data_IF_828470868922
#
_entry.id   IF_828470868922
#
_cell.length_a   1.000
_cell.length_b   1.000
_cell.length_c   1.000
_cell.angle_alpha   90.00
_cell.angle_beta   90.00
_cell.angle_gamma   90.00
#
_symmetry.space_group_name_H-M   'P 1'
#
loop_
_entity.id
_entity.type
_entity.pdbx_description
1 polymer ?
#
# COMPACT_ATOMS: atom_id res chain seq x y z
N UNK A 1 -21.99 -5.82 -8.16
CA UNK A 1 -21.00 -5.41 -7.27
C UNK A 1 -19.59 -5.10 -8.09
N UNK A 2 -18.68 -4.24 -7.47
CA UNK A 2 -17.34 -3.73 -7.92
C UNK A 2 -16.50 -5.08 -8.49
N UNK A 3 -15.60 -5.50 -8.99
CA UNK A 3 -14.44 -6.51 -9.22
C UNK A 3 -13.79 -5.49 -7.80
N UNK A 4 -12.67 -6.45 -7.58
CA UNK A 4 -11.94 -6.16 -6.44
C UNK A 4 -10.71 -5.37 -7.27
N UNK A 5 -10.59 -5.52 -8.71
CA UNK A 5 -9.39 -4.68 -9.26
C UNK A 5 -9.95 -3.19 -9.80
N UNK A 6 -11.34 -3.06 -9.70
CA UNK A 6 -12.26 -1.58 -10.18
C UNK A 6 -11.52 -0.89 -8.49
N UNK A 7 -12.32 -1.86 -7.40
CA UNK A 7 -12.08 -0.95 -6.34
C UNK A 7 -10.63 -0.74 -5.78
N UNK A 8 -9.73 -1.40 -6.57
CA UNK A 8 -8.31 -1.18 -5.92
C UNK A 8 -8.32 0.04 -6.78
N UNK A 9 -8.10 0.11 -8.03
CA UNK A 9 -7.87 0.86 -9.13
C UNK A 9 -8.59 2.52 -7.89
N UNK A 10 -9.95 2.77 -7.67
CA UNK A 10 -10.58 3.91 -7.21
C UNK A 10 -10.02 3.86 -6.02
N UNK A 11 -9.11 3.45 -4.97
CA UNK A 11 -8.07 3.32 -3.89
C UNK A 11 -7.38 4.43 -4.03
N UNK A 12 -6.51 3.85 -5.36
CA UNK A 12 -5.33 4.10 -5.15
C UNK A 12 -5.30 5.44 -6.05
N UNK A 13 -5.63 5.59 -7.53
CA UNK A 13 -5.92 6.38 -8.49
C UNK A 13 -6.95 7.49 -8.32
N UNK A 14 -7.96 7.04 -7.54
CA UNK A 14 -9.26 8.18 -7.43
C UNK A 14 -9.20 8.63 -5.96
N UNK A 15 -8.42 8.52 -5.32
CA UNK A 15 -8.69 9.31 -3.71
C UNK A 15 -8.96 10.64 -3.43
N UNK A 16 -9.72 10.82 -2.78
CA UNK A 16 -10.57 11.94 -2.12
C UNK A 16 -9.58 12.94 -1.88
N UNK A 17 -9.85 13.97 -2.01
CA UNK A 17 -9.01 15.76 -1.57
C UNK A 17 -8.82 15.16 -0.15
N UNK A 18 -10.06 15.09 0.88
CA UNK A 18 -10.12 15.22 1.71
C UNK A 18 -8.77 13.90 2.02
N UNK A 19 -8.96 12.82 1.74
CA UNK A 19 -7.93 11.75 2.20
C UNK A 19 -6.42 12.16 2.06
N UNK A 20 -6.36 12.58 1.00
CA UNK A 20 -4.94 13.41 0.72
C UNK A 20 -4.66 14.11 1.97
N UNK A 21 -5.65 15.37 1.76
CA UNK A 21 -5.27 16.61 2.88
C UNK A 21 -5.29 15.58 4.18
N UNK A 22 -5.79 14.36 4.82
CA UNK A 22 -5.44 14.07 5.87
C UNK A 22 -4.00 13.50 6.19
N UNK A 23 -3.72 12.10 5.04
CA UNK A 23 -2.66 11.47 5.31
C UNK A 23 -1.58 11.55 4.56
N UNK A 24 -1.82 12.80 3.43
CA UNK A 24 -0.58 13.31 2.58
C UNK A 24 -0.97 12.20 1.51
N UNK A 25 -0.14 12.85 0.46
CA UNK A 25 0.02 11.34 -1.18
C UNK A 25 0.29 10.02 -0.45
N UNK A 26 0.14 9.19 -0.55
CA UNK A 26 0.43 7.72 -1.19
C UNK A 26 1.65 7.53 -0.83
N UNK A 27 2.03 7.47 -2.12
CA UNK A 27 3.84 7.31 -1.78
C UNK A 27 4.93 7.94 -0.90
N UNK A 28 4.32 9.39 -0.22
CA UNK A 28 4.84 10.24 0.57
C UNK A 28 5.24 8.83 1.71
N UNK A 29 3.55 8.70 1.97
CA UNK A 29 3.05 7.95 3.35
C UNK A 29 3.99 6.94 3.69
N UNK A 30 4.21 6.21 2.21
CA UNK A 30 5.24 4.98 2.38
C UNK A 30 6.57 5.18 2.66
N UNK A 31 7.27 5.85 1.80
CA UNK A 31 8.80 6.70 2.33
C UNK A 31 8.84 6.92 4.01
N UNK A 32 7.54 7.64 4.26
CA UNK A 32 7.72 8.24 5.98
C UNK A 32 7.77 6.75 6.56
N UNK A 33 7.13 5.86 6.67
CA UNK A 33 6.42 5.07 7.57
C UNK A 33 7.81 3.83 6.98
N UNK A 34 8.79 3.91 6.27
CA UNK A 34 9.98 3.62 5.77
C UNK A 34 11.15 3.73 6.65
N UNK A 35 11.06 5.03 6.71
CA UNK A 35 11.90 6.13 7.56
C UNK A 35 11.69 5.68 8.75
N UNK A 36 10.35 5.69 9.45
CA UNK A 36 9.89 5.72 10.98
C UNK A 36 10.67 4.05 11.62
N UNK A 37 10.29 3.48 10.63
CA UNK A 37 10.32 1.88 10.85
C UNK A 37 12.07 1.77 10.84
N UNK A 38 12.90 1.87 9.71
CA UNK A 38 14.36 2.28 10.02
C UNK A 38 14.64 2.87 11.41
N UNK A 39 14.39 3.73 11.66
CA UNK A 39 14.21 4.42 13.11
C UNK A 39 14.33 3.66 14.03
N UNK A 40 13.05 2.83 14.17
CA UNK A 40 12.98 1.79 15.26
C UNK A 40 13.57 0.83 15.28
N UNK A 41 14.53 -0.20 14.15
CA UNK A 41 15.01 -1.45 14.02
C UNK A 41 16.18 -1.21 13.92
N UNK A 42 16.90 -0.17 13.34
CA UNK A 42 17.75 0.02 13.19
C UNK A 42 18.59 -0.81 11.57
N UNK A 43 17.14 -0.98 10.70
CA UNK A 43 17.36 -1.55 9.35
C UNK A 43 17.28 -1.03 8.36
N UNK A 44 17.08 -0.78 7.20
CA UNK A 44 17.87 -0.02 5.79
C UNK A 44 16.76 -0.45 5.01
N UNK A 45 15.28 -0.56 5.75
CA UNK A 45 14.31 -0.99 4.39
C UNK A 45 13.83 0.33 3.34
N UNK A 46 13.47 0.02 2.30
CA UNK A 46 13.11 1.32 1.09
C UNK A 46 11.28 1.16 1.25
N UNK A 47 10.86 2.40 0.31
CA UNK A 47 9.43 2.51 0.77
C UNK A 47 8.69 1.35 -0.21
N UNK A 48 9.60 0.82 -1.32
CA UNK A 48 9.67 -0.21 -2.19
C UNK A 48 9.22 -1.48 -1.72
N UNK A 49 10.04 -1.94 -0.54
CA UNK A 49 10.17 -3.05 0.46
C UNK A 49 8.92 -2.75 1.46
N UNK A 50 8.29 -1.45 2.07
CA UNK A 50 7.32 -1.32 2.94
C UNK A 50 6.00 -2.17 2.16
N UNK A 51 6.03 -1.54 0.89
CA UNK A 51 4.76 -2.03 -0.01
C UNK A 51 4.90 -3.37 0.09
N UNK A 52 6.44 -4.35 -0.13
CA UNK A 52 6.28 -5.70 -0.08
C UNK A 52 5.61 -6.41 1.15
N UNK A 53 5.87 -5.95 2.40
CA UNK A 53 5.76 -6.09 3.63
C UNK A 53 4.22 -6.26 3.74
N UNK A 54 3.26 -5.31 3.50
CA UNK A 54 2.24 -4.90 3.53
C UNK A 54 1.34 -5.36 2.87
N UNK A 55 1.66 -6.09 1.52
CA UNK A 55 1.22 -7.33 0.31
C UNK A 55 1.19 -8.64 1.31
N UNK A 56 2.67 -8.65 1.52
CA UNK A 56 2.86 -9.93 2.98
C UNK A 56 1.95 -10.39 3.69
N UNK A 57 1.50 -9.03 4.52
CA UNK A 57 0.56 -9.48 5.64
C UNK A 57 -0.25 -9.39 5.58
N UNK A 58 -1.25 -9.00 4.33
CA UNK A 58 -2.75 -9.61 3.39
C UNK A 58 -2.52 -11.00 3.09
N UNK A 59 -1.53 -10.96 2.93
CA UNK A 59 -1.70 -12.81 2.34
C UNK A 59 -1.41 -13.40 3.34
N UNK A 60 -0.56 -13.40 4.78
CA UNK A 60 -0.75 -14.02 5.71
C UNK A 60 -1.84 -13.92 6.11
N UNK A 61 -2.64 -12.88 6.14
CA UNK A 61 -4.09 -13.24 6.51
C UNK A 61 -5.39 -13.73 6.22
N UNK A 62 -4.92 -13.71 4.67
CA UNK A 62 -5.91 -14.23 3.81
C UNK A 62 -5.58 -15.79 4.28
N UNK A 63 -4.05 -16.47 4.51
CA UNK A 63 -3.77 -18.20 4.21
C UNK A 63 -4.42 -18.28 5.72
N UNK A 64 -5.11 -17.61 6.81
CA UNK A 64 -5.45 -18.07 7.96
C UNK A 64 -6.92 -17.99 7.29
N UNK A 65 -7.38 -17.32 6.82
CA UNK A 65 -9.36 -17.02 6.81
C UNK A 65 -9.31 -15.98 5.64
N UNK A 66 -10.56 -16.12 4.80
CA UNK A 66 -10.28 -15.72 3.68
C UNK A 66 -11.45 -14.37 3.67
N UNK A 67 -11.05 -13.21 3.32
CA UNK A 67 -11.89 -11.76 3.39
C UNK A 67 -11.75 -10.95 2.01
N UNK A 68 -12.76 -11.21 1.73
CA UNK A 68 -12.74 -10.07 0.27
C UNK A 68 -11.77 -8.81 0.74
N UNK A 69 -11.42 -8.40 1.58
CA UNK A 69 -10.73 -6.88 1.82
C UNK A 69 -9.16 -7.58 1.94
N UNK A 70 -8.74 -8.78 2.52
CA UNK A 70 -7.17 -9.16 2.25
C UNK A 70 -6.94 -9.16 0.72
N UNK A 71 -8.09 -9.56 -0.30
CA UNK A 71 -7.50 -9.66 -1.43
C UNK A 71 -7.67 -7.85 -2.17
N UNK A 72 -8.47 -7.52 -1.81
CA UNK A 72 -8.45 -5.73 -1.77
C UNK A 72 -7.88 -5.21 -1.69
N UNK A 73 -7.56 -4.95 -0.48
CA UNK A 73 -5.94 -4.41 -0.12
C UNK A 73 -4.68 -4.96 -0.14
N UNK A 74 -4.60 -6.32 -1.04
CA UNK A 74 -3.20 -6.86 -1.40
C UNK A 74 -3.16 -6.06 -2.96
N UNK A 75 -4.22 -6.32 -3.33
CA UNK A 75 -4.24 -5.38 -4.84
C UNK A 75 -4.23 -3.94 -4.62
N UNK A 76 -4.73 -3.56 -3.79
CA UNK A 76 -4.43 -1.52 -3.92
C UNK A 76 -3.22 -1.35 -3.78
N UNK A 77 -2.56 -2.39 -2.71
CA UNK A 77 -0.90 -2.09 -2.60
C UNK A 77 -0.07 -2.74 -3.48
N UNK A 78 -0.80 -3.42 -4.32
CA UNK A 78 0.21 -4.11 -5.57
C UNK A 78 0.03 -2.87 -6.62
N UNK A 79 -1.14 -2.07 -6.92
CA UNK A 79 -1.35 -0.55 -7.40
C UNK A 79 -0.60 0.11 -7.20
N UNK A 80 -0.42 0.55 -5.86
CA UNK A 80 0.46 1.52 -5.57
C UNK A 80 1.98 1.48 -5.86
N UNK A 81 2.08 -0.01 -5.53
CA UNK A 81 3.40 -0.04 -5.60
C UNK A 81 4.30 -0.16 -6.90
N UNK A 82 3.29 -0.25 -7.99
CA UNK A 82 3.39 0.05 -9.57
C UNK A 82 3.59 1.55 -9.66
N UNK A 83 2.82 2.35 -8.56
CA UNK A 83 3.13 4.01 -9.25
C UNK A 83 3.95 4.34 -8.61
N UNK A 84 4.64 3.81 -7.45
CA UNK A 84 5.34 4.26 -6.76
C UNK A 84 6.80 4.32 -7.91
N UNK A 85 7.00 2.81 -8.47
CA UNK A 85 8.19 2.53 -9.08
C UNK A 85 8.53 3.58 -10.43
N UNK A 86 7.20 3.72 -10.91
CA UNK A 86 7.07 4.67 -11.99
C UNK A 86 7.32 6.11 -11.88
N UNK A 87 7.02 6.92 -10.81
CA UNK A 87 6.95 7.94 -10.27
C UNK A 87 8.82 8.39 -9.75
N UNK A 88 9.34 6.96 -9.52
CA UNK A 88 11.17 6.94 -9.34
C UNK A 88 11.67 7.33 -10.71
N UNK A 89 11.35 6.98 -11.57
CA UNK A 89 12.00 6.93 -12.92
C UNK A 89 11.74 8.24 -13.39
#
# INVERSE_FOLDING_TARGET
>A
MKSILAEADEIVNHRSEEKERQYGPFSEGMDRAASIFNGMTGLNVTGKEMYMALIALKFSRESYTHKRDNLMDAAAYIGALDNYINDEK
#
